data_IF_011821933092
#
_entry.id   IF_011821933092
#
_cell.length_a   1.000
_cell.length_b   1.000
_cell.length_c   1.000
_cell.angle_alpha   90.00
_cell.angle_beta   90.00
_cell.angle_gamma   90.00
#
_symmetry.space_group_name_H-M   'P 1'
#
loop_
_entity.id
_entity.type
_entity.pdbx_description
1 polymer ?
#
# COMPACT_ATOMS: atom_id res chain seq x y z
N UNK A 1 -11.25 6.58 -15.22
CA UNK A 1 -12.69 7.00 -14.72
C UNK A 1 -12.13 6.56 -13.37
N UNK A 2 -10.79 7.47 -12.14
CA UNK A 2 -10.90 7.54 -10.61
C UNK A 2 -11.86 7.56 -10.07
N UNK A 3 -12.12 6.25 -10.01
CA UNK A 3 -13.18 6.49 -8.55
C UNK A 3 -13.34 6.74 -7.00
N UNK A 4 -12.17 7.51 -6.83
CA UNK A 4 -11.66 7.97 -5.54
C UNK A 4 -11.25 9.34 -5.57
N UNK A 5 -11.11 10.41 -4.46
CA UNK A 5 -10.56 11.29 -4.27
C UNK A 5 -8.92 10.47 -4.12
N UNK A 6 -7.68 11.15 -4.86
CA UNK A 6 -6.41 10.93 -4.90
C UNK A 6 -5.82 10.96 -3.46
N UNK A 7 -6.53 12.24 -1.96
CA UNK A 7 -5.85 12.76 -0.94
C UNK A 7 -6.73 11.42 0.26
N UNK A 8 -7.66 10.77 -0.16
CA UNK A 8 -8.34 10.46 0.41
C UNK A 8 -8.20 8.77 0.61
N UNK A 9 -7.92 7.96 2.10
CA UNK A 9 -7.77 6.75 1.83
C UNK A 9 -9.18 5.76 1.81
N UNK A 10 -9.38 4.98 0.79
CA UNK A 10 -10.24 3.91 0.84
C UNK A 10 -10.50 3.43 1.89
N UNK A 11 -11.48 2.14 1.99
CA UNK A 11 -12.24 1.09 2.92
C UNK A 11 -11.34 -0.12 2.14
N UNK A 12 -10.65 -0.65 3.28
CA UNK A 12 -9.31 -1.84 2.58
C UNK A 12 -10.88 -2.72 1.91
N UNK A 13 -11.98 -3.18 2.10
CA UNK A 13 -12.73 -4.17 1.05
C UNK A 13 -12.53 -3.61 -0.41
N UNK A 14 -12.22 -2.60 -0.50
CA UNK A 14 -12.25 -2.05 -2.06
C UNK A 14 -10.56 -2.05 -2.39
N UNK A 15 -9.96 -1.88 -1.84
CA UNK A 15 -8.44 -2.09 -2.55
C UNK A 15 -8.09 -3.05 -3.50
N UNK A 16 -9.00 -4.05 -3.44
CA UNK A 16 -8.91 -5.20 -4.56
C UNK A 16 -9.13 -4.54 -5.99
N UNK A 17 -9.93 -3.31 -6.11
CA UNK A 17 -10.77 -2.76 -7.25
C UNK A 17 -9.66 -1.74 -7.51
N UNK A 18 -8.72 -1.51 -6.64
CA UNK A 18 -7.81 -0.54 -7.50
C UNK A 18 -6.92 -0.80 -7.86
N UNK A 19 -6.44 0.24 -9.49
CA UNK A 19 -5.18 -0.34 -10.07
C UNK A 19 -4.04 -0.13 -9.52
N UNK A 20 -3.07 -0.70 -9.93
CA UNK A 20 -1.42 -0.69 -9.26
C UNK A 20 -1.32 0.87 -8.36
N UNK A 21 -1.27 1.67 -9.65
CA UNK A 21 -1.16 2.68 -9.16
C UNK A 21 -1.95 3.61 -7.87
N UNK A 22 -3.26 3.39 -7.89
CA UNK A 22 -4.23 3.55 -7.03
C UNK A 22 -3.69 2.84 -5.48
N UNK A 23 -3.14 2.00 -5.81
CA UNK A 23 -2.81 0.69 -4.69
C UNK A 23 -1.43 1.40 -3.92
N UNK A 24 -0.85 1.83 -4.50
CA UNK A 24 0.77 2.21 -4.16
C UNK A 24 0.67 3.50 -3.82
N UNK A 25 -0.09 4.71 -4.32
CA UNK A 25 -0.94 5.67 -4.03
C UNK A 25 -1.50 5.46 -2.25
N UNK A 26 -2.48 4.61 -2.30
CA UNK A 26 -3.06 4.71 -0.97
C UNK A 26 -1.98 4.36 0.23
N UNK A 27 -1.22 2.97 -0.09
CA UNK A 27 0.15 2.76 0.68
C UNK A 27 0.93 4.50 1.06
N UNK A 28 1.20 5.17 -0.16
CA UNK A 28 2.11 6.36 0.29
C UNK A 28 1.79 7.17 1.02
N UNK A 29 0.00 7.30 1.15
CA UNK A 29 -1.01 8.51 1.60
C UNK A 29 -0.65 7.61 3.56
N UNK A 30 -0.14 6.43 3.64
CA UNK A 30 0.03 6.07 5.15
C UNK A 30 1.39 6.32 5.53
N UNK A 31 2.56 6.65 4.83
CA UNK A 31 3.78 6.93 5.13
C UNK A 31 3.94 8.15 6.02
N UNK A 32 4.73 8.21 6.73
CA UNK A 32 5.06 8.80 7.64
C UNK A 32 4.14 9.61 8.77
N UNK A 33 2.96 8.40 8.80
CA UNK A 33 1.76 8.39 9.46
C UNK A 33 2.32 7.59 10.90
N UNK A 34 2.37 7.92 12.20
CA UNK A 34 3.09 7.43 13.03
C UNK A 34 1.86 7.06 14.35
N UNK A 35 0.35 6.94 13.72
CA UNK A 35 -0.56 7.17 15.07
C UNK A 35 -1.32 5.67 14.70
N UNK A 36 -1.37 4.59 15.88
CA UNK A 36 -1.51 3.44 15.71
C UNK A 36 -3.20 3.03 16.38
N UNK A 37 -3.59 2.34 15.14
CA UNK A 37 -5.02 2.42 15.97
C UNK A 37 -5.77 1.13 14.97
N UNK A 38 -6.37 0.62 15.28
CA UNK A 38 -7.59 -1.31 14.75
C UNK A 38 -7.64 -1.29 13.47
N UNK A 39 -8.41 0.10 12.82
CA UNK A 39 -9.14 0.55 11.67
C UNK A 39 -7.63 0.37 10.57
N UNK A 40 -6.56 1.37 11.15
CA UNK A 40 -5.26 0.92 10.77
C UNK A 40 -4.57 0.34 10.27
N UNK A 41 -4.40 -0.97 11.34
CA UNK A 41 -3.79 -2.10 11.24
C UNK A 41 -4.63 -2.96 10.38
N UNK A 42 -5.73 -2.72 10.15
CA UNK A 42 -7.14 -4.09 9.06
C UNK A 42 -6.20 -3.44 8.02
N UNK A 43 -6.38 -1.68 7.67
CA UNK A 43 -6.28 -1.39 6.38
C UNK A 43 -4.44 -1.90 5.65
N UNK A 44 -3.63 -1.84 6.89
CA UNK A 44 -2.35 -1.98 6.26
C UNK A 44 -2.19 -3.53 5.67
N UNK A 45 -2.74 -4.43 6.63
CA UNK A 45 -2.69 -5.73 6.55
C UNK A 45 -3.84 -6.31 4.92
N UNK A 46 -4.53 -5.86 5.03
CA UNK A 46 -5.50 -5.83 3.58
C UNK A 46 -4.25 -5.17 2.42
N UNK A 47 -3.45 -4.18 2.31
CA UNK A 47 -2.68 -3.94 1.35
C UNK A 47 -1.77 -4.40 1.18
N UNK A 48 -1.18 -5.11 2.39
CA UNK A 48 0.39 -6.35 2.09
C UNK A 48 -0.52 -7.10 1.60
N UNK A 49 -1.89 -7.43 1.82
CA UNK A 49 -2.34 -8.93 1.36
C UNK A 49 -3.08 -9.13 -0.47
N UNK A 50 -2.86 -7.40 -0.70
CA UNK A 50 -3.07 -7.17 -2.31
C UNK A 50 -1.70 -6.87 -2.61
N UNK A 51 -0.56 -6.38 -2.68
CA UNK A 51 0.49 -6.66 -2.99
C UNK A 51 1.04 -8.09 -3.28
N UNK A 52 0.79 -9.22 -2.09
CA UNK A 52 0.93 -10.09 -2.59
C UNK A 52 -0.08 -10.62 -3.37
N UNK A 53 -1.03 -10.66 -3.26
CA UNK A 53 -2.12 -11.06 -4.73
C UNK A 53 -1.42 -10.85 -5.73
N UNK A 54 -0.72 -9.67 -6.17
CA UNK A 54 -0.53 -9.18 -7.16
C UNK A 54 0.80 -9.46 -7.64
N UNK A 55 1.57 -10.36 -6.88
CA UNK A 55 2.90 -10.71 -7.44
C UNK A 55 3.92 -9.88 -7.69
N UNK A 56 3.66 -8.65 -6.88
CA UNK A 56 4.91 -7.82 -6.93
C UNK A 56 6.31 -8.25 -6.82
N UNK A 57 7.14 -8.02 -7.30
CA UNK A 57 8.50 -8.45 -6.38
C UNK A 57 9.19 -7.07 -5.89
N UNK A 58 10.32 -7.36 -4.97
CA UNK A 58 10.89 -6.44 -4.29
C UNK A 58 9.62 -6.54 -2.91
N UNK A 59 8.70 -7.15 -2.90
CA UNK A 59 7.98 -7.00 -1.54
C UNK A 59 8.46 -7.23 -0.59
N UNK A 60 9.60 -7.74 -0.18
CA UNK A 60 10.43 -8.17 0.78
C UNK A 60 11.73 -7.10 0.95
N UNK A 61 11.49 -6.04 0.17
CA UNK A 61 12.14 -4.64 0.37
C UNK A 61 11.74 -3.58 1.15
N UNK A 62 10.14 -3.72 0.89
CA UNK A 62 9.28 -2.67 1.17
C UNK A 62 8.90 -3.31 2.61
N UNK A 63 8.66 -4.74 2.90
CA UNK A 63 8.20 -5.16 3.81
C UNK A 63 8.87 -6.10 4.71
N UNK A 64 9.33 -5.56 5.29
CA UNK A 64 10.73 -6.35 6.16
C UNK A 64 9.88 -7.13 7.31
N UNK A 65 10.30 -8.57 7.46
CA UNK A 65 9.74 -9.63 8.13
C UNK A 65 8.24 -9.93 8.59
N UNK A 66 7.40 -9.03 7.37
CA UNK A 66 5.86 -9.60 7.24
C UNK A 66 5.72 -7.46 7.76
N UNK A 67 6.39 -7.10 8.05
CA UNK A 67 5.64 -5.32 8.90
C UNK A 67 6.14 -4.75 7.70
N UNK A 68 5.17 -3.97 7.29
CA UNK A 68 5.19 -2.87 6.43
C UNK A 68 6.08 -1.59 6.89
N UNK A 69 7.32 -0.90 5.97
CA UNK A 69 8.22 0.17 6.39
C UNK A 69 7.47 1.32 5.49
N UNK A 70 6.67 1.89 6.78
CA UNK A 70 6.19 3.14 6.65
C UNK A 70 6.94 4.21 6.58
N UNK A 71 8.80 4.28 6.60
CA UNK A 71 8.98 5.59 6.59
C UNK A 71 9.50 5.71 5.21
N UNK A 72 9.26 5.16 4.41
CA UNK A 72 9.48 5.79 2.70
C UNK A 72 8.23 5.33 2.30
N UNK A 73 7.85 6.61 0.99
CA UNK A 73 6.91 6.40 -0.10
C UNK A 73 7.78 5.60 -1.12
N UNK A 74 6.97 4.67 -1.92
CA UNK A 74 7.48 3.59 -2.88
C UNK A 74 6.51 3.78 -4.15
N UNK A 75 7.08 3.69 -4.90
CA UNK A 75 6.87 3.03 -6.35
C UNK A 75 6.80 2.10 -7.70
N UNK A 76 5.82 1.61 -8.15
CA UNK A 76 6.15 0.02 -8.85
C UNK A 76 6.56 0.72 -9.98
N UNK A 77 7.68 -0.15 -10.37
CA UNK A 77 8.62 -0.34 -11.80
C UNK A 77 9.10 -1.39 -12.64
N UNK A 78 8.19 -1.52 -13.38
CA UNK A 78 8.24 -3.02 -14.40
C UNK A 78 7.71 -4.23 -13.40
N UNK A 79 6.73 -4.10 -12.66
CA UNK A 79 6.51 -5.33 -11.67
C UNK A 79 7.65 -5.09 -10.12
N UNK A 80 8.18 -4.58 -9.92
CA UNK A 80 9.40 -4.25 -8.69
C UNK A 80 8.69 -3.35 -8.11
N UNK A 81 8.48 -3.33 -6.61
CA UNK A 81 8.13 -2.27 -5.86
C UNK A 81 9.89 -1.68 -5.40
N UNK A 82 10.07 -0.71 -5.42
CA UNK A 82 11.03 0.15 -5.23
C UNK A 82 10.62 1.61 -3.72
N UNK A 83 11.66 1.92 -3.03
CA UNK A 83 11.72 3.38 -2.16
C UNK A 83 11.94 4.09 -2.88
N UNK A 84 11.15 5.33 -3.25
CA UNK A 84 11.59 6.77 -3.01
C UNK A 84 12.59 7.17 -2.41
#
# INVERSE_FOLDING_TARGET
>A
MTLFNENELVDATLLGQLSDDELIQQFNLEVGNFQWNSSRGIFLNALHTEFHNRDFKGLSTVFKSGKLSLKKPIHLLNGELNFI
#
